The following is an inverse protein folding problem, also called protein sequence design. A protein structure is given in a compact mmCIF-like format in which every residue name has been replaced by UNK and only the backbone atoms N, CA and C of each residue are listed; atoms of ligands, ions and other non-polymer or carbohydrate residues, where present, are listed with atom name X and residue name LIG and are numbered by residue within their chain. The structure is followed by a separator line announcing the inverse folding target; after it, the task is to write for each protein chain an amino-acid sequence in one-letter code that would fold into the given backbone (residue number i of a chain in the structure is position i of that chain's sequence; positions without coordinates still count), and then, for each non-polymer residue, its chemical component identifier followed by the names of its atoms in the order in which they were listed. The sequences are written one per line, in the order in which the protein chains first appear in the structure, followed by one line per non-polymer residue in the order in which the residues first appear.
data_IF_526361658730
#
_entry.id   IF_526361658730
#
_cell.length_a   1.000
_cell.length_b   1.000
_cell.length_c   1.000
_cell.angle_alpha   90.00
_cell.angle_beta   90.00
_cell.angle_gamma   90.00
#
_symmetry.space_group_name_H-M   'P 1'
#
loop_
_entity.id
_entity.type
_entity.pdbx_description
1 polymer ?
#
# COMPACT_ATOMS: atom_id res chain seq x y z
N UNK A 1 -1.46 24.91 -14.85
CA UNK A 1 -0.10 24.64 -14.99
C UNK A 1 0.12 23.46 -14.24
N UNK A 2 0.80 22.51 -15.16
CA UNK A 2 1.95 21.08 -14.77
C UNK A 2 2.81 21.71 -14.16
N UNK A 3 3.75 21.70 -13.00
CA UNK A 3 4.93 21.31 -12.17
C UNK A 3 5.72 20.68 -13.20
N UNK A 4 6.58 20.74 -13.73
CA UNK A 4 7.62 19.63 -13.99
C UNK A 4 8.07 19.02 -12.91
N UNK A 5 7.63 17.58 -12.54
CA UNK A 5 8.12 17.04 -11.50
C UNK A 5 9.26 16.29 -11.79
N UNK A 6 10.44 16.50 -11.98
CA UNK A 6 12.07 16.07 -11.87
C UNK A 6 11.60 14.91 -11.44
N UNK A 7 11.69 13.42 -11.86
CA UNK A 7 12.47 12.00 -11.79
C UNK A 7 13.45 12.21 -9.84
N UNK A 8 12.87 12.02 -8.65
CA UNK A 8 14.08 12.21 -7.39
C UNK A 8 13.88 13.60 -7.14
N UNK A 9 12.48 14.42 -7.05
CA UNK A 9 12.55 15.63 -5.93
C UNK A 9 11.17 15.39 -5.64
N UNK A 10 10.01 14.41 -5.84
CA UNK A 10 9.13 13.70 -4.61
C UNK A 10 9.70 12.41 -3.81
N UNK A 11 9.28 12.55 -2.47
CA UNK A 11 9.13 11.52 -1.62
C UNK A 11 8.90 9.82 -2.19
N UNK A 12 9.86 9.06 -2.66
CA UNK A 12 9.10 8.18 -3.63
C UNK A 12 9.50 6.81 -2.60
N UNK A 13 8.83 5.80 -2.29
CA UNK A 13 8.75 4.69 -1.72
C UNK A 13 8.24 3.74 -2.12
N UNK A 14 8.78 2.38 -1.99
CA UNK A 14 8.79 1.37 -2.50
C UNK A 14 7.68 0.50 -1.59
N UNK A 15 5.97 0.29 -1.55
CA UNK A 15 5.70 0.45 -0.78
C UNK A 15 4.51 -1.08 -1.46
N UNK A 16 3.82 -1.73 -0.67
CA UNK A 16 3.39 -2.94 -0.54
C UNK A 16 1.90 -3.08 -1.33
N UNK A 17 1.19 -3.11 -2.43
CA UNK A 17 -0.28 -3.42 -2.65
C UNK A 17 -0.77 -5.09 -1.79
N UNK A 18 -1.34 -4.60 -0.40
CA UNK A 18 -1.58 -5.70 0.52
C UNK A 18 -2.96 -6.19 0.54
N UNK A 19 -3.94 -5.12 -0.27
CA UNK A 19 -5.74 -5.73 -0.60
C UNK A 19 -6.24 -4.52 -1.14
N UNK A 20 -7.57 -4.59 -1.16
CA UNK A 20 -8.37 -4.02 -2.27
C UNK A 20 -9.97 -4.07 -1.91
N UNK A 21 -10.53 -2.92 -1.99
CA UNK A 21 -12.19 -2.65 -2.13
C UNK A 21 -12.92 -2.22 -3.04
N UNK A 22 -13.82 -2.52 -3.31
CA UNK A 22 -14.92 -1.78 -3.98
C UNK A 22 -15.54 -0.99 -3.60
N UNK A 23 -15.13 0.47 -3.70
CA UNK A 23 -16.17 1.66 -3.16
C UNK A 23 -17.45 2.08 -4.36
N UNK A 24 -18.53 2.08 -4.06
CA UNK A 24 -20.02 2.29 -4.78
C UNK A 24 -19.69 3.58 -5.98
N UNK A 25 -19.05 4.60 -5.34
CA UNK A 25 -18.97 6.26 -6.04
C UNK A 25 -18.17 5.97 -6.83
N UNK A 26 -16.94 5.30 -7.24
CA UNK A 26 -16.09 5.49 -8.28
C UNK A 26 -16.99 5.07 -9.92
N UNK A 27 -17.96 4.77 -10.17
CA UNK A 27 -19.03 5.18 -11.43
C UNK A 27 -17.81 4.00 -12.09
N UNK A 28 -17.08 2.92 -11.76
CA UNK A 28 -16.44 2.53 -12.37
C UNK A 28 -16.86 0.64 -12.37
N UNK A 29 -16.93 -0.32 -13.69
CA UNK A 29 -16.91 -1.26 -13.74
C UNK A 29 -15.27 -2.12 -13.26
N UNK A 30 -15.48 -1.99 -11.93
CA UNK A 30 -13.57 -2.80 -11.86
C UNK A 30 -14.24 -3.77 -10.44
N UNK A 31 -13.59 -4.80 -10.21
CA UNK A 31 -13.71 -5.70 -9.15
C UNK A 31 -13.75 -4.64 -7.85
N UNK A 32 -11.94 -3.99 -7.85
CA UNK A 32 -11.58 -3.19 -7.04
C UNK A 32 -11.15 -1.65 -7.18
N UNK A 33 -11.35 -0.90 -6.55
CA UNK A 33 -11.81 0.62 -6.97
C UNK A 33 -10.36 1.64 -6.15
N UNK A 34 -10.07 0.68 -5.03
CA UNK A 34 -9.35 1.18 -3.57
C UNK A 34 -8.67 0.15 -3.60
N UNK A 35 -7.55 0.59 -3.76
CA UNK A 35 -6.09 -0.26 -3.12
C UNK A 35 -5.51 0.39 -1.83
N UNK A 36 -5.18 -0.68 -0.87
CA UNK A 36 -4.50 -0.07 0.03
C UNK A 36 -2.56 -0.47 0.21
N UNK A 37 -2.31 0.52 0.24
CA UNK A 37 -0.57 0.76 0.53
C UNK A 37 0.22 0.16 1.95
N UNK A 38 0.88 -0.44 2.10
CA UNK A 38 1.38 -0.24 2.92
C UNK A 38 3.19 -0.94 3.14
N UNK A 39 3.94 -0.55 4.17
CA UNK A 39 4.86 -0.51 4.65
C UNK A 39 5.12 -2.13 5.16
N UNK A 40 6.05 -3.03 5.08
CA UNK A 40 6.38 -4.08 5.77
C UNK A 40 7.08 -3.47 7.27
N UNK A 41 6.26 -4.76 8.04
CA UNK A 41 6.69 -4.89 9.23
C UNK A 41 8.03 -5.63 9.73
N UNK A 42 8.79 -5.11 10.88
CA UNK A 42 10.35 -5.91 11.00
C UNK A 42 9.64 -7.41 11.91
N UNK A 43 10.06 -8.67 11.50
CA UNK A 43 9.28 -9.74 11.97
C UNK A 43 9.22 -9.16 13.95
N UNK A 44 8.45 -9.24 14.15
CA UNK A 44 8.47 -8.87 15.88
C UNK A 44 7.95 -10.90 16.17
N UNK A 45 9.05 -11.34 16.79
CA UNK A 45 9.42 -13.08 17.23
C UNK A 45 8.10 -13.24 17.99
N UNK A 46 6.98 -13.59 16.98
CA UNK A 46 5.91 -14.45 17.74
C UNK A 46 6.60 -15.79 18.06
N UNK A 47 5.40 -15.63 19.74
CA UNK A 47 6.21 -17.09 20.68
C UNK A 47 5.62 -18.39 19.98
N UNK A 48 4.96 -18.42 18.67
CA UNK A 48 4.22 -19.73 18.03
C UNK A 48 5.69 -19.98 16.64
N UNK A 49 6.71 -19.50 16.58
CA UNK A 49 7.44 -20.02 15.66
C UNK A 49 6.73 -19.46 14.08
N UNK A 50 5.70 -19.51 14.02
CA UNK A 50 5.18 -19.08 12.75
C UNK A 50 5.10 -17.94 12.54
N UNK A 51 6.13 -17.28 12.40
CA UNK A 51 6.31 -16.15 11.32
C UNK A 51 5.39 -15.34 10.16
N UNK A 52 4.75 -15.12 10.44
CA UNK A 52 3.42 -14.51 9.50
C UNK A 52 3.83 -13.50 9.27
N UNK A 53 4.39 -12.81 7.76
CA UNK A 53 4.25 -11.55 7.46
C UNK A 53 3.38 -10.51 8.35
N UNK A 54 4.08 -9.30 8.71
CA UNK A 54 3.08 -8.18 8.59
C UNK A 54 3.54 -6.85 8.08
N UNK A 55 2.39 -6.55 8.25
CA UNK A 55 2.42 -4.85 7.09
C UNK A 55 1.65 -3.74 8.18
N UNK A 56 1.97 -2.57 7.81
CA UNK A 56 1.17 -1.59 8.41
C UNK A 56 0.53 -0.57 7.21
N UNK A 57 -0.40 -0.51 7.43
CA UNK A 57 -1.07 -0.12 6.06
C UNK A 57 -1.50 2.08 5.60
N UNK A 58 -0.30 2.78 5.13
CA UNK A 58 -0.27 3.83 5.23
C UNK A 58 -1.23 4.71 4.46
N UNK A 59 -1.70 4.40 3.22
CA UNK A 59 -2.68 5.08 2.47
C UNK A 59 -3.30 3.93 1.56
N UNK A 60 -3.82 4.79 1.19
CA UNK A 60 -4.86 4.14 0.02
C UNK A 60 -5.21 4.65 -1.29
N UNK A 61 -5.31 4.22 -2.49
CA UNK A 61 -5.24 4.65 -3.58
C UNK A 61 -6.23 4.58 -4.44
N UNK A 62 -6.61 5.13 -5.59
CA UNK A 62 -7.85 5.02 -6.32
C UNK A 62 -7.78 5.29 -7.74
N UNK A 63 -8.63 5.19 -8.46
CA UNK A 63 -8.13 5.57 -9.92
C UNK A 63 -7.81 6.96 -10.22
N UNK A 64 -7.43 7.68 -9.62
CA UNK A 64 -6.63 9.47 -9.96
C UNK A 64 -4.96 9.04 -9.46
N UNK A 65 -4.49 7.77 -8.77
CA UNK A 65 -3.65 7.66 -8.27
C UNK A 65 -2.73 6.60 -8.84
N UNK A 66 -3.56 5.86 -9.97
CA UNK A 66 -3.05 4.88 -10.50
C UNK A 66 -3.50 4.57 -12.25
N UNK A 67 -2.78 4.43 -13.06
CA UNK A 67 -2.33 4.22 -13.95
C UNK A 67 -3.97 3.20 -15.55
N UNK A 68 -4.97 2.99 -15.68
CA UNK A 68 -6.19 2.31 -15.96
C UNK A 68 -5.54 0.73 -16.46
N UNK A 69 -4.12 0.96 -16.86
CA UNK A 69 -3.36 -0.18 -17.19
C UNK A 69 -3.28 -0.58 -16.19
N UNK A 70 -2.50 -0.14 -15.15
CA UNK A 70 -1.68 -0.71 -13.68
C UNK A 70 -3.32 -1.35 -13.04
N UNK A 71 -4.66 -0.38 -12.92
CA UNK A 71 -5.86 -1.02 -11.88
C UNK A 71 -5.91 -2.04 -12.87
N UNK A 72 -5.73 -2.04 -13.96
CA UNK A 72 -6.57 -3.52 -14.86
C UNK A 72 -5.80 -4.72 -14.00
N UNK A 73 -4.51 -4.46 -14.47
CA UNK A 73 -3.47 -5.71 -13.96
C UNK A 73 -3.75 -5.89 -12.31
N UNK A 74 -3.77 -4.74 -11.73
CA UNK A 74 -3.88 -5.34 -10.03
C UNK A 74 -5.60 -5.93 -9.85
N UNK A 75 -6.36 -5.58 -10.63
CA UNK A 75 -7.84 -6.55 -10.60
C UNK A 75 -7.49 -7.45 -10.80
N UNK A 76 -6.98 -7.89 -11.94
CA UNK A 76 -6.61 -9.30 -12.76
C UNK A 76 -5.70 -10.53 -11.91
N UNK A 77 -4.67 -9.87 -11.42
CA UNK A 77 -3.69 -10.51 -10.43
C UNK A 77 -4.24 -10.46 -8.91
N UNK A 78 -5.38 -9.89 -8.46
CA UNK A 78 -5.73 -10.07 -6.85
C UNK A 78 -6.73 -10.89 -7.24
N UNK A 79 -7.33 -10.94 -8.38
CA UNK A 79 -8.65 -11.53 -8.29
C UNK A 79 -8.58 -13.00 -8.56
N UNK A 80 -6.67 -13.54 -9.21
CA UNK A 80 -6.55 -14.86 -9.12
C UNK A 80 -5.88 -14.96 -7.66
N UNK A 81 -5.20 -13.93 -6.65
CA UNK A 81 -3.96 -14.45 -5.80
C UNK A 81 -5.13 -13.96 -4.36
N UNK A 82 -6.37 -13.87 -4.28
CA UNK A 82 -6.79 -12.77 -2.97
C UNK A 82 -6.86 -14.45 -2.25
N UNK A 83 -7.10 -14.14 -0.73
CA UNK A 83 -7.29 -14.70 0.22
C UNK A 83 -8.60 -15.55 0.33
N UNK A 84 -8.78 -16.61 0.16
CA UNK A 84 -9.99 -17.32 0.62
C UNK A 84 -10.23 -17.71 1.83
N UNK A 85 -11.38 -17.67 2.26
CA UNK A 85 -12.17 -18.12 3.25
C UNK A 85 -11.28 -19.32 4.19
N UNK A 86 -10.84 -20.26 3.07
CA UNK A 86 -9.77 -21.61 3.23
C UNK A 86 -8.18 -21.74 3.96
N UNK A 87 -8.01 -20.13 3.20
CA UNK A 87 -6.48 -19.68 3.46
C UNK A 87 -6.48 -18.82 4.76
N UNK A 88 -7.61 -18.75 5.98
CA UNK A 88 -7.49 -17.92 7.06
C UNK A 88 -6.23 -17.62 7.39
N UNK A 89 -5.63 -19.13 7.97
CA UNK A 89 -4.30 -19.30 8.33
C UNK A 89 -2.84 -18.68 8.25
N UNK A 90 -3.33 -17.96 6.70
CA UNK A 90 -2.23 -17.52 6.06
C UNK A 90 -2.66 -16.27 6.24
N UNK A 91 -3.34 -15.49 7.09
CA UNK A 91 -3.98 -14.49 6.54
C UNK A 91 -2.40 -13.53 7.43
N UNK A 92 -2.20 -12.38 6.73
CA UNK A 92 -0.96 -11.57 7.52
C UNK A 92 -1.50 -11.10 8.65
N UNK A 93 -0.74 -10.46 9.41
CA UNK A 93 -0.97 -9.35 11.16
C UNK A 93 -1.06 -7.51 9.67
N UNK A 94 -2.15 -7.11 10.04
CA UNK A 94 -2.51 -6.01 9.45
C UNK A 94 -2.76 -4.82 10.39
N UNK A 95 -1.92 -3.67 10.80
CA UNK A 95 -2.00 -2.47 11.45
C UNK A 95 -2.69 -1.43 10.59
N UNK A 96 -3.23 -0.49 10.48
CA UNK A 96 -3.30 0.70 10.05
C UNK A 96 -3.86 2.14 10.94
N UNK A 97 -2.56 2.99 10.61
CA UNK A 97 -2.89 4.02 11.16
C UNK A 97 -3.91 4.95 11.00
N UNK A 98 -5.15 4.85 9.66
CA UNK A 98 -5.51 5.48 8.69
C UNK A 98 -7.10 5.36 9.94
N UNK A 99 -7.38 6.36 10.06
CA UNK A 99 -8.44 6.56 11.24
C UNK A 99 -10.08 6.31 10.28
N UNK A 100 -10.76 5.73 10.48
CA UNK A 100 -12.21 6.42 9.92
C UNK A 100 -12.16 5.94 8.41
N UNK A 101 -10.86 5.06 7.63
CA UNK A 101 -11.03 4.24 6.40
C UNK A 101 -11.41 2.96 6.64
N UNK A 102 -12.67 2.40 5.69
CA UNK A 102 -13.00 1.15 5.53
C UNK A 102 -12.01 0.69 5.78
N UNK A 103 -11.72 -0.86 6.62
CA UNK A 103 -10.83 -2.19 6.00
C UNK A 103 -10.77 -2.51 4.27
N UNK A 104 -9.58 -2.93 4.03
CA UNK A 104 -9.67 -3.96 2.99
C UNK A 104 -10.78 -5.12 2.52
N UNK A 105 -11.51 -5.09 1.47
CA UNK A 105 -12.82 -6.44 1.87
C UNK A 105 -11.83 -7.62 1.09
N UNK A 106 -10.82 -6.98 0.54
CA UNK A 106 -10.03 -8.76 -0.19
C UNK A 106 -8.55 -8.49 0.42
N UNK A 107 -7.73 -9.62 1.01
CA UNK A 107 -6.47 -9.55 0.99
C UNK A 107 -5.80 -10.15 0.29
N UNK A 108 -4.80 -9.87 -0.55
CA UNK A 108 -3.74 -10.21 -1.53
C UNK A 108 -2.78 -11.45 -1.32
N UNK A 109 -3.09 -12.89 -1.24
CA UNK A 109 -1.97 -13.33 -0.92
C UNK A 109 -0.49 -13.52 -1.14
N UNK A 110 -0.23 -13.02 -2.25
CA UNK A 110 0.80 -12.26 -3.00
C UNK A 110 0.92 -11.25 -3.09
N UNK A 111 0.66 -10.64 -2.53
CA UNK A 111 1.15 -8.71 -2.00
C UNK A 111 2.25 -8.59 -3.19
N UNK A 112 1.90 -7.54 -4.16
CA UNK A 112 2.48 -6.60 -5.16
C UNK A 112 3.37 -5.58 -4.80
N UNK A 113 4.81 -5.31 -5.05
CA UNK A 113 5.52 -4.25 -4.59
C UNK A 113 5.22 -3.31 -5.34
N UNK A 114 4.88 -2.06 -5.36
CA UNK A 114 4.87 -0.89 -6.45
C UNK A 114 5.34 0.14 -6.02
N UNK A 115 5.90 1.23 -6.64
CA UNK A 115 6.78 2.52 -6.71
C UNK A 115 6.13 3.12 -6.41
N UNK A 116 6.00 4.14 -5.25
CA UNK A 116 4.79 5.11 -4.83
C UNK A 116 5.53 6.41 -4.56
N UNK A 117 5.07 7.43 -5.60
CA UNK A 117 5.41 8.71 -5.24
C UNK A 117 4.61 9.82 -4.71
N UNK A 118 4.70 10.44 -3.59
CA UNK A 118 3.82 11.52 -2.63
C UNK A 118 4.31 12.86 -2.94
N UNK A 119 3.41 14.13 -2.92
CA UNK A 119 3.60 15.05 -2.81
C UNK A 119 4.55 15.79 -1.59
N UNK A 120 4.74 15.48 -0.78
CA UNK A 120 5.37 15.49 0.44
C UNK A 120 4.86 14.44 1.62
N UNK A 121 5.23 14.21 2.69
CA UNK A 121 4.75 13.55 4.40
C UNK A 121 4.62 14.52 4.49
N UNK A 122 2.92 14.02 4.96
CA UNK A 122 2.01 15.53 6.26
C UNK A 122 1.60 14.44 6.66
N UNK A 123 1.23 14.79 8.24
CA UNK A 123 0.80 14.14 9.60
C UNK A 123 -0.36 13.79 9.07
N UNK A 124 -0.93 12.37 9.41
CA UNK A 124 -2.78 12.70 9.35
C UNK A 124 -3.44 12.88 10.30
N UNK A 125 -4.33 13.44 10.64
CA UNK A 125 -5.22 14.18 11.36
C UNK A 125 -5.32 12.83 12.46
N UNK A 126 -5.23 13.09 13.81
CA UNK A 126 -4.69 11.93 14.92
C UNK A 126 -4.35 10.82 15.06
N UNK A 127 -3.19 10.79 14.32
CA UNK A 127 -2.17 10.16 13.72
C UNK A 127 -0.83 10.20 14.26
N UNK A 128 -0.38 9.23 14.95
CA UNK A 128 1.46 9.37 15.07
C UNK A 128 2.22 9.35 13.76
N UNK A 129 1.57 8.89 12.93
CA UNK A 129 2.01 8.34 11.24
C UNK A 129 1.97 9.46 10.29
N UNK A 130 2.79 9.68 9.59
CA UNK A 130 3.30 10.83 8.77
C UNK A 130 2.88 9.49 7.09
N UNK A 131 2.21 10.00 6.40
CA UNK A 131 1.73 9.53 5.46
C UNK A 131 1.94 10.27 3.66
N UNK A 132 2.67 9.74 2.86
CA UNK A 132 2.47 10.57 1.74
C UNK A 132 1.44 11.20 1.13
N UNK A 133 1.64 12.61 1.11
CA UNK A 133 0.58 13.51 0.20
C UNK A 133 0.47 13.05 -0.68
N UNK A 134 -0.98 13.30 -1.36
CA UNK A 134 -1.38 12.45 -2.73
C UNK A 134 -0.88 11.43 -3.40
N UNK A 135 -0.59 10.41 -2.69
CA UNK A 135 0.22 8.91 -3.05
C UNK A 135 -0.45 8.40 -4.23
N UNK A 136 0.64 8.14 -5.30
CA UNK A 136 0.19 7.89 -6.12
C UNK A 136 1.19 6.76 -7.11
N UNK A 137 0.58 5.59 -7.47
CA UNK A 137 1.37 4.69 -8.29
C UNK A 137 2.29 5.02 -9.34
N UNK A 138 3.29 4.84 -9.40
CA UNK A 138 3.94 5.03 -11.15
C UNK A 138 4.77 3.78 -11.65
N UNK A 139 4.83 2.54 -10.57
CA UNK A 139 5.37 1.42 -11.53
C UNK A 139 4.56 0.41 -10.56
N UNK A 140 4.37 -1.03 -10.94
CA UNK A 140 4.11 -2.18 -10.58
C UNK A 140 5.45 -3.35 -10.54
N UNK A 141 6.26 -3.61 -9.62
CA UNK A 141 7.19 -4.32 -10.13
C UNK A 141 7.18 -6.25 -9.63
N UNK A 142 7.06 -6.48 -10.95
CA UNK A 142 6.65 -7.64 -11.19
C UNK A 142 8.21 -9.35 -10.73
N UNK A 143 8.72 -8.05 -10.60
CA UNK A 143 10.13 -9.23 -10.18
C UNK A 143 10.73 -9.12 -8.19
N UNK A 144 9.80 -7.98 -7.91
CA UNK A 144 9.92 -8.13 -6.54
C UNK A 144 8.69 -8.62 -5.34
N UNK A 145 9.28 -9.17 -4.71
CA UNK A 145 8.50 -10.09 -3.26
C UNK A 145 8.59 -8.52 -2.16
N UNK A 146 7.54 -9.01 -1.26
CA UNK A 146 7.52 -7.73 -0.59
C UNK A 146 8.42 -7.56 0.70
N UNK A 147 9.58 -8.86 0.77
CA UNK A 147 10.24 -8.37 1.49
C UNK A 147 11.83 -7.76 0.98
N UNK A 148 11.17 -6.89 -0.41
CA UNK A 148 12.55 -5.92 -0.91
C UNK A 148 11.45 -4.80 -0.60
N UNK A 149 10.58 -4.66 -0.11
CA UNK A 149 9.97 -3.21 0.00
C UNK A 149 9.93 -2.71 1.20
N UNK A 150 9.76 -1.33 0.95
CA UNK A 150 10.36 -0.46 2.06
C UNK A 150 9.89 -1.01 3.81
N UNK A 151 10.41 -0.89 5.06
CA UNK A 151 10.04 -1.51 6.00
C UNK A 151 9.10 -0.17 6.46
N UNK A 152 8.64 -0.67 7.72
CA UNK A 152 7.57 0.38 8.24
C UNK A 152 8.97 1.81 8.85
N UNK A 153 10.18 1.17 9.71
CA UNK A 153 11.18 1.69 10.39
C UNK A 153 11.56 2.80 9.21
N UNK A 154 12.08 2.09 8.21
CA UNK A 154 12.68 3.16 6.95
C UNK A 154 11.33 4.09 6.82
N UNK A 155 10.41 3.92 6.40
CA UNK A 155 8.81 4.85 6.03
C UNK A 155 9.54 5.76 6.65
N UNK A 156 9.44 5.67 8.39
CA UNK A 156 9.79 6.88 9.28
C UNK A 156 10.52 7.60 9.27
N UNK A 157 11.61 6.90 9.38
CA UNK A 157 12.80 7.52 9.00
C UNK A 157 12.78 8.78 7.47
N UNK A 158 12.34 8.49 6.41
CA UNK A 158 12.27 8.91 5.17
C UNK A 158 10.88 10.18 5.49
N UNK A 159 9.77 10.31 6.26
CA UNK A 159 8.96 11.67 6.69
C UNK A 159 9.70 12.39 7.59
N UNK A 160 10.60 11.82 8.49
CA UNK A 160 11.15 12.57 9.62
C UNK A 160 12.49 13.60 8.78
N UNK A 161 13.05 12.98 7.56
CA UNK A 161 13.85 13.28 6.96
C UNK A 161 13.48 14.63 5.98
N UNK A 162 12.33 14.55 5.63
CA UNK A 162 11.87 15.48 4.54
C UNK A 162 11.51 16.46 5.22
N UNK A 163 11.59 16.93 6.15
CA UNK A 163 11.00 17.93 7.22
C UNK A 163 12.54 18.75 7.49
N UNK A 164 14.10 18.34 7.19
CA UNK A 164 14.99 18.99 7.83
C UNK A 164 15.79 19.94 6.18
#
# INVERSE_FOLDING_TARGET
MRKDMIPGLGDTADLVVIGARRDTDCGMSAWWTTFYLACVDTKAESEDGQSLPSFTIIATVSRMAITTADMRYLNRYGKAHYLSPADASLTPRIWTPLAGHPPPSAIFMRPLVVEVVGASFDRLPNSRFESLRFPRIVKVHLDLSYTDATITEQYVQMAAKSKC
#
